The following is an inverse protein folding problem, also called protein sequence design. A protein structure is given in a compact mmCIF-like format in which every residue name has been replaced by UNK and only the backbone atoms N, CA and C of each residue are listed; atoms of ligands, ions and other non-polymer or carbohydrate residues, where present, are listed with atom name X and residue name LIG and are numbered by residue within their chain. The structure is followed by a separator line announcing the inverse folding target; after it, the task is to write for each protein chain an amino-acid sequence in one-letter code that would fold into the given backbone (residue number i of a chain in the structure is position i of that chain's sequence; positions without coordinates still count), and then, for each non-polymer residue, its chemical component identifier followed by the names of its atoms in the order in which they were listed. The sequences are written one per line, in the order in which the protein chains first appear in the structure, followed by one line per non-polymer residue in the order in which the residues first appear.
data_IF_627276989274
#
_entry.id   IF_627276989274
#
_cell.length_a   1.000
_cell.length_b   1.000
_cell.length_c   1.000
_cell.angle_alpha   90.00
_cell.angle_beta   90.00
_cell.angle_gamma   90.00
#
_symmetry.space_group_name_H-M   'P 1'
#
loop_
_entity.id
_entity.type
_entity.pdbx_description
1 polymer ?
#
# COMPACT_ATOMS: atom_id res chain seq x y z
N UNK A 1 1.95 1.95 21.94
CA UNK A 1 1.08 2.74 21.11
C UNK A 1 1.45 4.19 20.44
N UNK A 2 2.19 4.28 19.32
CA UNK A 2 2.42 4.92 18.55
C UNK A 2 1.35 6.35 18.53
N UNK A 3 0.79 6.92 19.46
CA UNK A 3 0.03 7.84 19.66
C UNK A 3 -0.09 8.96 18.51
N UNK A 4 1.43 9.67 18.78
CA UNK A 4 2.25 10.47 17.32
C UNK A 4 1.82 10.58 16.42
N UNK A 5 1.96 9.23 15.58
CA UNK A 5 1.23 8.93 14.47
C UNK A 5 0.02 8.67 14.22
N UNK A 6 -1.07 8.51 15.07
CA UNK A 6 -2.60 8.09 14.87
C UNK A 6 -3.28 9.70 15.12
N UNK A 7 -3.36 10.78 15.60
CA UNK A 7 -3.45 11.87 15.86
C UNK A 7 -5.81 11.96 15.87
N UNK A 8 -5.98 10.87 15.61
CA UNK A 8 -7.41 10.38 15.05
C UNK A 8 -7.76 10.30 17.21
N UNK A 9 -6.81 9.12 17.69
CA UNK A 9 -7.17 9.04 18.71
C UNK A 9 -7.01 9.89 19.79
N UNK A 10 -6.64 10.93 19.75
CA UNK A 10 -7.04 12.48 20.74
C UNK A 10 -8.56 12.94 20.10
N UNK A 11 -9.48 12.50 19.40
CA UNK A 11 -10.40 12.92 19.10
C UNK A 11 -11.69 12.28 19.73
N UNK A 12 -11.38 10.65 19.06
CA UNK A 12 -12.78 9.66 19.04
C UNK A 12 -11.54 8.46 19.41
N UNK A 13 -12.50 7.36 19.84
CA UNK A 13 -12.08 6.41 20.16
C UNK A 13 -12.96 5.68 19.00
N UNK A 14 -11.54 5.42 17.98
CA UNK A 14 -11.80 4.58 16.49
C UNK A 14 -11.82 3.64 16.77
N UNK A 15 -12.78 2.57 16.42
CA UNK A 15 -12.33 0.96 16.34
C UNK A 15 -13.00 0.20 15.00
N UNK A 16 -13.23 0.80 14.16
CA UNK A 16 -13.49 0.40 12.44
C UNK A 16 -12.01 0.15 11.22
N UNK A 17 -11.18 -0.10 12.14
CA UNK A 17 -10.18 -0.93 11.20
C UNK A 17 -10.04 -1.38 10.39
N UNK A 18 -11.15 -2.77 10.67
CA UNK A 18 -11.18 -3.50 9.22
C UNK A 18 -12.08 -2.52 7.62
N UNK A 19 -12.80 -1.88 8.10
CA UNK A 19 -13.55 -0.96 7.10
C UNK A 19 -12.07 -0.32 6.36
N UNK A 20 -11.89 0.86 7.27
CA UNK A 20 -10.95 2.07 6.88
C UNK A 20 -9.89 2.46 7.87
N UNK A 21 -9.34 1.96 7.58
CA UNK A 21 -7.53 1.94 8.91
C UNK A 21 -7.24 3.50 9.04
N UNK A 22 -7.49 4.27 10.13
CA UNK A 22 -6.62 5.60 10.17
C UNK A 22 -5.35 5.92 9.24
N UNK A 23 -5.34 6.69 8.78
CA UNK A 23 -3.83 7.17 8.53
C UNK A 23 -2.68 7.13 8.95
N UNK A 24 -1.52 6.82 9.30
CA UNK A 24 -0.69 7.00 10.00
C UNK A 24 -0.59 8.54 9.58
N UNK A 25 0.43 9.42 10.07
CA UNK A 25 1.16 10.73 10.11
C UNK A 25 2.26 10.52 9.34
N UNK A 26 2.86 9.66 9.28
CA UNK A 26 4.07 9.00 8.21
C UNK A 26 3.32 9.13 6.38
N UNK A 27 2.84 8.37 6.65
CA UNK A 27 1.91 8.24 5.43
C UNK A 27 1.59 9.06 4.91
N UNK A 28 0.50 10.04 5.72
CA UNK A 28 -0.16 10.99 5.62
C UNK A 28 1.05 12.42 5.03
N UNK A 29 2.10 12.19 5.49
CA UNK A 29 3.32 13.19 4.83
C UNK A 29 3.80 13.41 3.44
N UNK A 30 3.81 11.30 3.63
CA UNK A 30 4.68 10.83 2.20
C UNK A 30 3.73 11.37 1.13
N UNK A 31 2.56 11.39 1.29
CA UNK A 31 1.41 11.36 0.08
C UNK A 31 2.04 13.09 -0.15
N UNK A 32 2.00 13.83 0.67
CA UNK A 32 1.37 15.19 0.65
C UNK A 32 3.25 15.29 -0.06
N UNK A 33 4.62 14.91 0.68
CA UNK A 33 5.38 15.19 -0.50
C UNK A 33 5.18 14.93 -1.94
N UNK A 34 4.63 13.86 -1.79
CA UNK A 34 4.49 13.07 -3.40
C UNK A 34 3.94 13.77 -4.41
N UNK A 35 2.53 14.58 -3.72
CA UNK A 35 1.72 15.53 -4.55
C UNK A 35 2.37 16.69 -4.88
N UNK A 36 3.17 17.54 -3.54
CA UNK A 36 4.45 18.58 -3.99
C UNK A 36 5.31 18.30 -4.82
N UNK A 37 5.96 16.95 -5.04
CA UNK A 37 7.00 16.77 -6.13
C UNK A 37 6.43 16.82 -7.56
N UNK A 38 5.40 16.65 -7.61
CA UNK A 38 4.70 15.68 -8.84
C UNK A 38 3.85 17.16 -9.69
N UNK A 39 4.15 17.73 -8.62
CA UNK A 39 3.14 19.10 -9.11
C UNK A 39 4.16 20.25 -9.58
N UNK A 40 5.47 20.01 -8.58
CA UNK A 40 6.17 21.32 -8.90
C UNK A 40 7.80 20.94 -10.28
N UNK A 41 7.57 19.51 -9.88
CA UNK A 41 8.99 18.83 -10.78
C UNK A 41 7.76 17.88 -12.08
N UNK A 42 6.97 17.73 -12.12
CA UNK A 42 6.14 16.46 -12.86
C UNK A 42 7.15 14.89 -12.79
N UNK A 43 7.42 14.87 -13.85
CA UNK A 43 7.89 13.03 -13.63
C UNK A 43 9.69 13.27 -13.24
N UNK A 44 10.02 14.02 -12.84
CA UNK A 44 11.72 14.92 -13.07
C UNK A 44 12.13 13.73 -11.94
N UNK A 45 11.51 13.03 -10.74
CA UNK A 45 11.51 12.42 -9.74
C UNK A 45 11.73 10.71 -10.19
N UNK A 46 11.13 10.35 -11.03
CA UNK A 46 10.29 8.98 -11.68
C UNK A 46 10.97 8.11 -10.87
N UNK A 47 12.13 8.07 -11.04
CA UNK A 47 13.20 6.58 -10.40
C UNK A 47 13.26 7.20 -8.73
N UNK A 48 13.12 7.73 -8.14
CA UNK A 48 12.47 7.63 -6.79
C UNK A 48 11.41 7.44 -6.35
N UNK A 49 10.12 7.14 -7.00
CA UNK A 49 9.23 7.13 -7.47
C UNK A 49 8.53 5.28 -7.35
N UNK A 50 9.56 4.85 -8.03
CA UNK A 50 10.10 3.34 -8.57
C UNK A 50 10.83 2.56 -7.36
N UNK A 51 11.94 3.41 -7.27
CA UNK A 51 12.41 2.80 -5.50
C UNK A 51 11.69 3.01 -4.84
N UNK A 52 10.24 3.99 -4.35
CA UNK A 52 9.72 3.45 -3.32
C UNK A 52 8.42 2.76 -3.28
N UNK A 53 8.01 2.28 -4.53
CA UNK A 53 7.34 1.25 -5.14
C UNK A 53 8.12 -0.13 -4.81
N UNK A 54 9.65 -0.33 -5.03
CA UNK A 54 10.32 -1.55 -4.78
C UNK A 54 10.47 -1.72 -2.83
N UNK A 55 10.54 -0.85 -2.55
CA UNK A 55 10.73 -0.26 -1.64
C UNK A 55 9.39 -1.35 -0.19
N UNK A 56 8.41 -0.67 -0.63
CA UNK A 56 6.88 -1.62 -0.36
C UNK A 56 7.01 -3.51 -0.97
N UNK A 57 7.94 -3.19 -1.97
CA UNK A 57 7.59 -4.40 -2.46
C UNK A 57 8.57 -5.72 -1.16
N UNK A 58 10.02 -4.92 -1.18
CA UNK A 58 10.49 -5.48 -0.42
C UNK A 58 10.43 -6.27 1.28
N UNK A 59 9.45 -4.53 1.53
CA UNK A 59 9.07 -4.47 3.46
C UNK A 59 7.86 -5.47 3.35
N UNK A 60 7.24 -5.86 2.33
CA UNK A 60 6.13 -7.09 2.25
C UNK A 60 6.43 -8.27 2.00
N UNK A 61 7.56 -8.18 1.73
CA UNK A 61 8.64 -10.10 1.01
C UNK A 61 8.96 -10.13 2.73
N UNK A 62 9.25 -9.39 3.38
CA UNK A 62 10.12 -9.54 4.52
C UNK A 62 9.26 -10.26 5.43
N UNK A 63 7.77 -9.25 5.81
CA UNK A 63 6.61 -9.59 6.30
C UNK A 63 5.65 -10.83 6.09
N UNK A 64 5.96 -11.89 4.96
CA UNK A 64 5.21 -12.95 4.89
C UNK A 64 6.38 -13.62 4.59
N UNK A 65 7.89 -13.54 4.68
CA UNK A 65 8.81 -14.79 4.27
C UNK A 65 8.88 -15.20 3.09
N UNK A 66 8.47 -13.85 2.17
CA UNK A 66 8.93 -14.28 0.50
C UNK A 66 10.00 -13.49 0.44
N UNK A 67 9.95 -13.79 -1.39
CA UNK A 67 11.09 -13.04 -1.95
C UNK A 67 10.57 -11.42 -2.63
N UNK A 68 10.72 -10.42 -2.74
CA UNK A 68 9.89 -9.22 -4.28
C UNK A 68 9.39 -9.79 -4.77
N UNK A 69 10.27 -10.85 -5.64
CA UNK A 69 9.43 -11.36 -6.88
C UNK A 69 8.06 -12.50 -6.62
N UNK A 70 7.83 -12.14 -5.50
CA UNK A 70 6.38 -12.80 -5.16
C UNK A 70 5.63 -11.99 -4.73
N UNK A 71 5.76 -10.75 -4.80
CA UNK A 71 4.86 -9.62 -4.04
C UNK A 71 4.61 -9.13 -5.41
N UNK A 72 3.24 -8.57 -6.03
CA UNK A 72 2.53 -7.55 -6.73
C UNK A 72 1.70 -7.32 -6.26
N UNK A 73 1.88 -5.74 -6.53
CA UNK A 73 0.94 -4.37 -5.90
C UNK A 73 -0.60 -4.19 -6.81
N UNK A 74 -1.77 -4.65 -6.54
CA UNK A 74 -2.79 -4.14 -6.85
C UNK A 74 -3.39 -3.06 -6.20
N UNK A 75 -4.30 -2.70 -7.18
CA UNK A 75 -5.11 -1.21 -6.52
C UNK A 75 -6.55 -1.97 -5.29
N UNK A 76 -7.02 -2.97 -5.56
CA UNK A 76 -7.56 -3.36 -4.49
C UNK A 76 -7.83 -4.90 -4.22
N UNK A 77 -8.86 -5.30 -3.46
CA UNK A 77 -8.40 -6.96 -3.39
C UNK A 77 -9.21 -7.56 -4.39
N UNK A 78 -10.20 -6.99 -4.80
CA UNK A 78 -11.39 -7.60 -5.78
C UNK A 78 -10.09 -7.15 -7.36
N UNK A 79 -9.51 -6.62 -8.03
CA UNK A 79 -8.48 -7.07 -8.87
C UNK A 79 -7.52 -7.95 -8.62
N UNK A 80 -6.72 -8.05 -7.51
CA UNK A 80 -5.86 -9.38 -6.85
C UNK A 80 -6.91 -10.72 -6.52
N UNK A 81 -7.82 -10.63 -6.57
CA UNK A 81 -8.91 -11.59 -6.17
C UNK A 81 -9.27 -12.35 -8.03
N UNK A 82 -9.63 -11.16 -8.99
CA UNK A 82 -9.90 -11.59 -10.17
C UNK A 82 -8.44 -11.87 -10.97
N UNK A 83 -7.33 -11.58 -10.54
CA UNK A 83 -5.66 -11.86 -11.32
C UNK A 83 -5.51 -13.17 -10.88
N UNK A 84 -6.30 -13.71 -9.83
CA UNK A 84 -5.48 -15.17 -9.51
C UNK A 84 -6.49 -16.25 -10.24
N UNK A 85 -7.92 -15.16 -9.87
CA UNK A 85 -9.16 -16.36 -10.73
C UNK A 85 -9.00 -16.40 -12.22
N UNK A 86 -8.54 -15.44 -12.69
CA UNK A 86 -8.29 -15.33 -14.34
C UNK A 86 -6.80 -16.62 -14.24
N UNK A 87 -6.35 -16.77 -14.09
CA UNK A 87 -4.56 -17.01 -14.05
C UNK A 87 -4.73 -18.73 -13.48
N UNK A 88 -6.09 -19.22 -12.85
CA UNK A 88 -5.95 -20.60 -12.89
C UNK A 88 -7.03 -21.40 -13.72
N UNK A 89 -6.33 -22.31 -14.28
CA UNK A 89 -7.08 -23.52 -15.13
C UNK A 89 -8.43 -24.42 -14.08
N UNK A 90 -9.69 -23.49 -14.20
CA UNK A 90 -10.51 -24.36 -13.69
C UNK A 90 -11.48 -25.92 -14.82
N UNK A 91 -11.56 -26.61 -13.97
CA UNK A 91 -12.05 -27.56 -14.26
C UNK A 91 -13.30 -27.59 -13.81
N UNK A 92 -13.91 -28.39 -14.28
CA UNK A 92 -15.42 -29.14 -13.88
C UNK A 92 -15.24 -29.72 -13.03
N UNK A 93 -15.87 -28.84 -11.71
CA UNK A 93 -16.07 -30.09 -10.35
C UNK A 93 -15.35 -29.02 -9.33
N UNK A 94 -14.33 -27.84 -9.94
CA UNK A 94 -13.62 -26.99 -8.72
C UNK A 94 -14.56 -26.06 -7.67
#
# INVERSE_FOLDING_TARGET
MRRDQFPVADRLIYMNHAAVAPLPRVAAEAMQRFATDALEWGSWHYSEWLDSYEGVRRSMARMVNATPAEIALTKNTSEGIATVAMGIDWRAGD
#
